data_IF_113031500541
#
_entry.id   IF_113031500541
#
_cell.length_a   1.000
_cell.length_b   1.000
_cell.length_c   1.000
_cell.angle_alpha   90.00
_cell.angle_beta   90.00
_cell.angle_gamma   90.00
#
_symmetry.space_group_name_H-M   'P 1'
#
loop_
_entity.id
_entity.type
_entity.pdbx_description
1 polymer ?
#
# COMPACT_ATOMS: atom_id res chain seq x y z
N UNK A 1 0.06 -33.89 3.70
CA UNK A 1 -0.80 -33.55 4.39
C UNK A 1 -0.24 -34.23 6.26
N UNK A 2 -0.76 -35.87 6.19
CA UNK A 2 0.17 -36.04 7.65
C UNK A 2 1.96 -35.83 7.42
N UNK A 3 3.03 -36.46 6.98
CA UNK A 3 4.29 -36.15 6.93
C UNK A 3 4.44 -34.59 7.09
N UNK A 4 3.84 -33.56 6.60
CA UNK A 4 4.10 -32.15 6.86
C UNK A 4 3.81 -31.82 8.27
N UNK A 5 2.33 -32.16 8.79
CA UNK A 5 1.86 -32.25 9.81
C UNK A 5 2.29 -32.04 11.35
N UNK A 6 3.13 -33.87 11.25
CA UNK A 6 3.74 -34.34 12.29
C UNK A 6 5.39 -33.82 12.04
N UNK A 7 5.87 -32.95 11.13
CA UNK A 7 7.20 -32.41 10.84
C UNK A 7 6.63 -30.83 11.69
N UNK A 8 5.41 -30.59 11.29
CA UNK A 8 4.93 -29.06 11.77
C UNK A 8 4.55 -28.71 13.30
N UNK A 9 4.19 -29.50 13.61
CA UNK A 9 3.05 -29.75 14.97
C UNK A 9 3.24 -31.03 15.96
N UNK A 10 4.36 -32.17 15.67
CA UNK A 10 4.94 -32.59 16.46
C UNK A 10 4.01 -33.79 16.89
N UNK A 11 3.93 -34.00 18.54
CA UNK A 11 2.98 -34.51 19.18
C UNK A 11 2.03 -33.69 19.63
N UNK A 12 2.50 -32.43 19.51
CA UNK A 12 1.20 -31.16 19.86
C UNK A 12 -0.67 -31.29 19.31
N UNK A 13 -1.58 -31.10 20.00
CA UNK A 13 -2.44 -31.36 19.50
C UNK A 13 -3.21 -30.23 18.46
N UNK A 14 -3.54 -30.57 17.35
CA UNK A 14 -4.07 -29.86 16.58
C UNK A 14 -5.34 -29.55 15.92
N UNK A 15 -5.82 -28.75 15.58
CA UNK A 15 -7.61 -29.00 14.44
C UNK A 15 -7.07 -28.50 13.20
N UNK A 16 -7.69 -29.40 12.41
CA UNK A 16 -7.69 -29.56 10.83
C UNK A 16 -8.67 -28.25 10.02
N UNK A 17 -8.67 -27.69 9.44
CA UNK A 17 -9.67 -26.75 9.16
C UNK A 17 -9.78 -27.05 7.80
N UNK A 18 -10.87 -27.56 7.52
CA UNK A 18 -11.69 -27.72 6.36
C UNK A 18 -12.38 -26.98 5.33
N UNK A 19 -12.22 -26.58 4.37
CA UNK A 19 -12.83 -25.31 3.31
C UNK A 19 -14.40 -26.19 3.06
N UNK A 20 -14.57 -27.25 3.26
CA UNK A 20 -15.94 -27.68 3.42
C UNK A 20 -16.37 -28.08 1.68
N UNK A 21 -15.56 -27.66 0.32
CA UNK A 21 -16.42 -27.75 -0.69
C UNK A 21 -16.73 -29.16 -0.87
N UNK A 22 -17.59 -29.12 -2.05
CA UNK A 22 -17.94 -30.71 -2.26
C UNK A 22 -17.58 -31.57 -2.86
N UNK A 23 -16.23 -31.26 -3.09
CA UNK A 23 -14.70 -32.40 -3.84
C UNK A 23 -14.27 -32.82 -2.36
N UNK A 24 -14.25 -32.45 -1.58
CA UNK A 24 -13.24 -32.65 -0.09
C UNK A 24 -14.30 -33.11 0.99
N UNK A 25 -15.82 -32.88 0.60
CA UNK A 25 -17.12 -33.71 1.48
C UNK A 25 -17.05 -35.14 1.18
N UNK A 26 -16.32 -35.70 0.18
CA UNK A 26 -16.48 -37.21 -0.32
C UNK A 26 -16.63 -38.12 0.95
N UNK A 27 -17.19 -38.91 0.49
CA UNK A 27 -17.10 -40.27 1.74
C UNK A 27 -15.72 -40.98 2.24
N UNK A 28 -14.95 -41.01 1.24
CA UNK A 28 -13.78 -41.32 1.48
C UNK A 28 -12.61 -40.73 1.98
N UNK A 29 -12.73 -39.17 1.91
CA UNK A 29 -11.83 -38.04 2.63
C UNK A 29 -12.54 -37.77 3.96
N UNK A 30 -13.82 -38.00 4.52
CA UNK A 30 -13.90 -38.36 5.72
C UNK A 30 -13.88 -39.70 6.17
N UNK A 31 -13.83 -40.58 6.08
CA UNK A 31 -13.34 -42.04 6.42
C UNK A 31 -12.28 -41.98 6.48
N UNK A 32 -10.97 -41.53 5.94
CA UNK A 32 -9.92 -41.72 5.82
C UNK A 32 -9.37 -40.43 7.26
N UNK A 33 -9.96 -39.71 7.26
CA UNK A 33 -9.29 -38.69 8.51
C UNK A 33 -9.99 -38.97 9.60
N UNK A 34 -10.99 -39.92 9.89
CA UNK A 34 -11.33 -40.71 11.11
C UNK A 34 -10.29 -41.77 11.31
N UNK A 35 -10.15 -42.54 10.58
CA UNK A 35 -8.91 -43.82 10.60
C UNK A 35 -7.68 -43.55 10.95
N UNK A 36 -7.19 -42.33 10.51
CA UNK A 36 -5.90 -41.11 10.90
C UNK A 36 -5.58 -40.63 12.15
N UNK A 37 -7.32 -40.60 12.93
CA UNK A 37 -7.32 -39.71 13.82
C UNK A 37 -6.95 -37.98 13.83
N UNK A 38 -7.39 -37.34 12.95
CA UNK A 38 -7.55 -36.38 12.09
C UNK A 38 -8.06 -35.31 12.92
N UNK A 39 -8.64 -34.62 13.48
CA UNK A 39 -9.33 -33.86 14.44
C UNK A 39 -10.03 -32.33 13.39
N UNK A 40 -11.29 -32.37 13.04
CA UNK A 40 -11.63 -31.40 12.11
C UNK A 40 -11.87 -30.10 12.98
N UNK A 41 -11.46 -28.96 12.85
CA UNK A 41 -12.10 -28.04 13.42
C UNK A 41 -13.65 -27.71 12.98
N UNK A 42 -14.65 -27.40 13.44
CA UNK A 42 -16.47 -27.27 13.66
C UNK A 42 -16.38 -25.72 13.29
N UNK A 43 -16.43 -25.24 11.84
CA UNK A 43 -16.50 -24.12 11.44
C UNK A 43 -17.37 -24.07 9.90
N UNK A 44 -18.04 -23.26 10.12
CA UNK A 44 -19.64 -22.93 9.06
C UNK A 44 -18.28 -22.94 7.89
N UNK A 45 -19.07 -23.84 6.38
CA UNK A 45 -18.56 -23.79 5.25
C UNK A 45 -18.17 -22.47 4.43
N UNK A 46 -18.67 -21.60 4.77
CA UNK A 46 -19.17 -20.27 4.46
C UNK A 46 -18.47 -19.32 5.23
N UNK A 47 -17.12 -18.56 4.51
CA UNK A 47 -16.92 -17.38 4.81
C UNK A 47 -18.09 -16.64 4.53
N UNK A 48 -18.65 -16.07 4.72
CA UNK A 48 -19.69 -15.02 4.67
C UNK A 48 -18.83 -14.07 3.54
N UNK A 49 -18.68 -14.28 2.14
CA UNK A 49 -18.10 -13.75 1.24
C UNK A 49 -19.64 -13.12 0.53
N UNK A 50 -19.17 -11.87 0.90
CA UNK A 50 -19.29 -11.16 -0.02
C UNK A 50 -19.02 -11.22 -1.05
N UNK A 51 -18.93 -12.27 -2.43
CA UNK A 51 -18.21 -12.42 -3.14
C UNK A 51 -18.83 -11.63 -4.67
N UNK A 52 -18.03 -10.19 -4.49
CA UNK A 52 -18.58 -9.09 -4.99
C UNK A 52 -18.48 -9.54 -6.57
N UNK A 53 -17.01 -9.94 -6.74
CA UNK A 53 -16.81 -11.00 -8.16
C UNK A 53 -18.14 -11.97 -9.21
N UNK A 54 -18.53 -12.24 -8.05
CA UNK A 54 -19.80 -13.57 -8.91
C UNK A 54 -21.29 -12.42 -9.00
N UNK A 55 -21.28 -11.92 -8.14
CA UNK A 55 -22.63 -10.81 -8.30
C UNK A 55 -21.78 -9.24 -9.67
N UNK A 56 -20.73 -9.44 -9.97
CA UNK A 56 -20.21 -8.59 -10.65
C UNK A 56 -20.31 -9.70 -12.01
N UNK A 57 -20.00 -10.96 -12.28
CA UNK A 57 -20.62 -11.54 -13.34
C UNK A 57 -21.47 -12.16 -13.78
N UNK A 58 -22.31 -12.25 -12.62
CA UNK A 58 -23.72 -12.34 -12.99
C UNK A 58 -24.77 -11.37 -13.36
N UNK A 59 -24.18 -9.96 -12.99
CA UNK A 59 -24.78 -8.87 -14.22
C UNK A 59 -24.22 -8.79 -15.16
N UNK A 60 -22.87 -8.38 -15.54
CA UNK A 60 -22.42 -8.84 -16.90
C UNK A 60 -22.70 -9.60 -17.75
N UNK A 61 -23.17 -10.44 -17.31
CA UNK A 61 -23.92 -12.02 -18.28
C UNK A 61 -25.43 -11.67 -18.64
N UNK A 62 -26.05 -11.28 -17.32
CA UNK A 62 -27.53 -10.62 -17.52
C UNK A 62 -27.43 -9.65 -18.77
N UNK A 63 -26.35 -8.66 -19.32
CA UNK A 63 -26.23 -7.53 -19.98
C UNK A 63 -26.24 -7.86 -21.27
N UNK A 64 -25.12 -8.98 -21.40
CA UNK A 64 -24.64 -9.31 -22.54
C UNK A 64 -25.65 -10.32 -22.95
N UNK A 65 -26.62 -10.88 -22.23
CA UNK A 65 -27.54 -11.50 -22.42
C UNK A 65 -28.60 -10.53 -23.65
N UNK A 66 -28.77 -9.94 -22.47
CA UNK A 66 -30.07 -8.54 -23.33
C UNK A 66 -29.73 -7.69 -24.67
N UNK A 67 -28.59 -7.84 -24.63
CA UNK A 67 -28.32 -7.32 -25.94
C UNK A 67 -28.69 -7.70 -27.23
N UNK A 68 -29.14 -6.91 -28.83
CA UNK A 68 -29.89 -6.87 -29.63
C UNK A 68 -28.41 -8.62 -30.52
N UNK A 69 -27.79 -8.45 -30.66
CA UNK A 69 -26.94 -9.36 -31.11
C UNK A 69 -25.96 -9.66 -30.04
N UNK A 70 -25.76 -11.06 -29.86
CA UNK A 70 -25.37 -11.55 -29.12
C UNK A 70 -23.60 -12.20 -29.52
N UNK A 71 -22.76 -11.91 -28.79
CA UNK A 71 -21.22 -12.26 -29.09
C UNK A 71 -21.21 -14.11 -29.47
N UNK A 72 -20.50 -14.03 -30.54
CA UNK A 72 -20.55 -15.23 -31.15
C UNK A 72 -19.33 -15.59 -31.14
N UNK A 73 -18.50 -14.91 -31.09
CA UNK A 73 -16.76 -15.04 -31.01
C UNK A 73 -16.15 -14.62 -29.68
N UNK A 74 -15.15 -14.98 -29.45
CA UNK A 74 -14.61 -14.74 -28.50
C UNK A 74 -13.16 -12.82 -28.82
N UNK A 75 -13.30 -12.16 -29.91
CA UNK A 75 -13.14 -11.16 -30.05
C UNK A 75 -14.59 -10.39 -30.16
N UNK A 76 -15.78 -10.34 -30.38
CA UNK A 76 -16.90 -10.25 -30.43
C UNK A 76 -17.53 -9.82 -28.80
N UNK A 77 -17.13 -11.07 -27.99
CA UNK A 77 -17.19 -10.84 -26.62
C UNK A 77 -16.16 -9.92 -25.90
N UNK A 78 -15.13 -9.65 -26.45
CA UNK A 78 -14.16 -8.80 -25.66
C UNK A 78 -14.68 -7.13 -26.00
N UNK A 79 -15.16 -7.26 -27.01
CA UNK A 79 -15.27 -5.74 -27.53
C UNK A 79 -16.52 -5.27 -26.97
N UNK A 80 -17.51 -6.37 -26.94
CA UNK A 80 -18.98 -6.26 -26.13
C UNK A 80 -18.81 -6.20 -24.66
N UNK A 81 -17.66 -6.52 -23.93
CA UNK A 81 -17.12 -6.39 -22.66
C UNK A 81 -16.69 -4.99 -22.70
N UNK A 82 -15.89 -4.95 -22.93
CA UNK A 82 -15.48 -3.04 -23.32
C UNK A 82 -16.23 -2.50 -23.48
N UNK A 83 -17.50 -2.28 -23.99
CA UNK A 83 -18.40 -1.56 -24.52
C UNK A 83 -19.46 -1.30 -23.31
N UNK A 84 -19.51 -2.23 -22.45
CA UNK A 84 -20.07 -2.53 -21.05
C UNK A 84 -19.19 -1.63 -20.32
N UNK A 85 -18.17 -1.53 -20.45
CA UNK A 85 -17.12 -0.90 -19.57
C UNK A 85 -17.12 0.68 -19.17
N UNK A 86 -17.16 1.40 -20.56
CA UNK A 86 -17.73 2.56 -21.04
C UNK A 86 -18.95 3.06 -20.66
N UNK A 87 -20.35 2.54 -20.79
CA UNK A 87 -21.87 2.37 -19.82
C UNK A 87 -21.14 2.40 -18.44
N UNK A 88 -20.30 1.97 -17.94
CA UNK A 88 -20.29 1.62 -16.50
C UNK A 88 -20.84 2.34 -15.20
N UNK A 89 -20.18 3.58 -15.99
CA UNK A 89 -20.60 5.58 -15.31
C UNK A 89 -22.05 5.44 -15.26
N UNK A 90 -22.51 5.03 -16.26
CA UNK A 90 -24.71 5.19 -16.49
C UNK A 90 -25.14 4.27 -15.51
N UNK A 91 -25.11 2.63 -15.63
CA UNK A 91 -25.75 2.26 -14.63
C UNK A 91 -25.79 2.54 -12.95
N UNK A 92 -24.93 3.02 -12.70
CA UNK A 92 -24.78 3.11 -11.16
C UNK A 92 -25.94 3.79 -10.78
N UNK A 93 -25.73 4.85 -12.04
CA UNK A 93 -27.05 6.31 -11.65
C UNK A 93 -28.42 5.64 -11.99
N UNK A 94 -28.86 4.24 -12.32
CA UNK A 94 -29.80 3.66 -12.44
C UNK A 94 -30.65 2.93 -11.67
N UNK A 95 -29.63 2.21 -11.30
CA UNK A 95 -30.25 1.70 -9.09
C UNK A 95 -30.51 2.08 -8.53
N UNK A 96 -30.36 3.60 -8.56
CA UNK A 96 -31.15 4.31 -7.33
C UNK A 96 -31.83 5.10 -7.95
N UNK A 97 -33.00 4.57 -9.20
CA UNK A 97 -34.25 5.25 -9.37
C UNK A 97 -35.52 4.29 -8.91
N UNK A 98 -35.37 3.47 -8.01
CA UNK A 98 -36.43 2.57 -7.51
C UNK A 98 -37.21 2.61 -6.43
N UNK A 99 -36.69 3.60 -5.47
CA UNK A 99 -37.16 3.76 -3.94
C UNK A 99 -36.93 5.25 -3.64
N UNK A 100 -38.35 5.49 -3.54
CA UNK A 100 -38.18 7.22 -2.88
C UNK A 100 -37.68 7.43 -1.63
N UNK A 101 -37.50 6.56 -0.98
CA UNK A 101 -37.35 6.72 0.79
C UNK A 101 -36.09 6.65 1.33
N UNK A 102 -34.61 6.44 0.42
CA UNK A 102 -33.77 6.57 0.64
C UNK A 102 -32.58 7.67 0.48
N UNK A 103 -33.41 9.09 -0.04
CA UNK A 103 -32.56 10.00 -0.15
C UNK A 103 -31.68 10.66 0.48
N UNK A 104 -31.85 10.28 1.98
CA UNK A 104 -30.97 11.16 2.31
C UNK A 104 -29.58 10.92 3.76
N UNK A 105 -29.98 9.30 3.57
CA UNK A 105 -28.78 8.49 4.06
C UNK A 105 -27.78 8.18 2.84
N UNK A 106 -27.82 8.46 1.40
CA UNK A 106 -26.98 7.90 0.56
C UNK A 106 -26.17 9.17 -0.37
N UNK A 107 -26.67 10.61 0.13
CA UNK A 107 -26.00 11.74 -0.59
C UNK A 107 -24.45 11.87 0.29
N UNK A 108 -25.11 11.49 1.52
CA UNK A 108 -23.15 11.09 2.33
C UNK A 108 -22.54 10.15 2.34
N UNK A 109 -22.69 9.12 1.57
CA UNK A 109 -22.03 8.03 1.05
C UNK A 109 -21.39 8.64 -0.19
N UNK A 110 -21.66 9.42 -1.23
CA UNK A 110 -21.98 9.15 -2.37
C UNK A 110 -20.52 10.35 -2.47
N UNK A 111 -20.52 11.40 -1.54
CA UNK A 111 -19.77 12.37 -0.91
C UNK A 111 -18.38 12.02 -0.53
N UNK A 112 -18.32 10.79 -0.15
CA UNK A 112 -17.07 10.03 0.32
C UNK A 112 -16.54 8.74 -0.67
N UNK A 113 -16.68 8.53 -1.39
CA UNK A 113 -16.75 7.74 -2.98
C UNK A 113 -15.90 8.88 -3.87
N UNK A 114 -15.67 9.97 -3.76
CA UNK A 114 -14.44 10.93 -4.91
C UNK A 114 -13.68 11.27 -3.69
N UNK A 115 -12.69 10.94 -2.52
CA UNK A 115 -11.70 10.74 -2.00
C UNK A 115 -11.28 9.64 -2.49
N UNK A 116 -10.18 9.68 -4.00
CA UNK A 116 -9.31 8.61 -4.39
C UNK A 116 -8.34 8.40 -3.21
N UNK A 117 -8.81 7.27 -2.54
CA UNK A 117 -7.87 6.51 -1.98
C UNK A 117 -6.55 6.36 -2.49
N UNK A 118 -5.70 7.12 -2.75
CA UNK A 118 -4.51 7.40 -3.08
C UNK A 118 -3.92 6.79 -1.86
N UNK A 119 -3.05 5.38 -2.17
CA UNK A 119 -1.97 4.52 -1.69
C UNK A 119 -1.26 5.63 -0.78
N UNK A 120 -1.07 5.49 0.34
CA UNK A 120 -0.12 7.03 1.01
C UNK A 120 1.26 5.66 1.41
N UNK A 121 2.40 6.32 1.21
CA UNK A 121 3.65 5.59 1.26
C UNK A 121 4.30 6.32 2.47
N UNK A 122 4.64 5.53 3.19
CA UNK A 122 5.59 6.03 4.51
C UNK A 122 6.76 5.43 3.93
N UNK A 123 8.08 6.43 3.93
CA UNK A 123 9.63 5.93 3.71
C UNK A 123 9.93 6.65 4.99
N UNK A 124 10.64 5.42 6.14
CA UNK A 124 11.28 6.00 7.25
C UNK A 124 12.82 6.59 6.82
N UNK A 125 13.51 6.60 5.80
CA UNK A 125 15.09 7.10 5.67
C UNK A 125 15.80 5.68 6.28
N UNK A 126 15.23 4.69 6.17
CA UNK A 126 16.31 3.31 6.60
C UNK A 126 17.12 3.26 4.97
N UNK A 127 18.05 2.38 5.36
CA UNK A 127 19.26 2.11 4.13
C UNK A 127 18.75 1.33 4.03
N UNK A 128 18.82 1.65 2.46
CA UNK A 128 18.50 0.12 1.60
C UNK A 128 16.97 0.30 1.14
N UNK A 129 15.78 1.25 1.72
CA UNK A 129 15.24 1.50 1.31
C UNK A 129 14.80 1.89 -0.08
N UNK A 130 13.72 1.76 -0.80
CA UNK A 130 13.32 1.97 -2.19
C UNK A 130 12.17 1.39 -2.70
N UNK A 131 11.30 2.25 -3.75
CA UNK A 131 10.25 1.21 -4.67
C UNK A 131 10.47 1.50 -5.92
N UNK A 132 10.48 0.89 -6.61
CA UNK A 132 10.26 1.01 -8.18
C UNK A 132 9.07 0.54 -9.09
N UNK A 133 8.94 1.42 -10.08
CA UNK A 133 7.95 2.11 -11.46
C UNK A 133 8.53 0.99 -12.43
N UNK A 134 7.32 0.73 -13.29
CA UNK A 134 7.95 0.99 -14.90
C UNK A 134 8.67 2.45 -15.13
N UNK A 135 9.03 1.95 -16.01
CA UNK A 135 9.74 2.73 -17.06
C UNK A 135 8.90 4.29 -17.15
N UNK A 136 9.56 5.43 -16.77
CA UNK A 136 8.26 6.44 -17.62
C UNK A 136 9.37 6.91 -18.31
N UNK A 137 8.53 6.82 -19.44
CA UNK A 137 9.02 7.64 -21.03
C UNK A 137 9.09 8.93 -20.98
N UNK A 138 10.34 9.21 -20.18
CA UNK A 138 10.43 11.07 -19.98
C UNK A 138 11.26 11.25 -21.52
N UNK A 139 11.36 10.79 -22.51
CA UNK A 139 11.88 11.71 -23.62
C UNK A 139 11.76 12.99 -24.52
N UNK A 140 10.37 12.99 -24.68
CA UNK A 140 9.69 14.14 -25.28
C UNK A 140 8.84 15.30 -24.18
N UNK A 141 7.36 14.84 -24.94
CA UNK A 141 6.42 15.48 -23.95
C UNK A 141 5.67 14.95 -22.91
N UNK A 142 6.00 14.35 -21.52
CA UNK A 142 5.51 13.70 -20.19
C UNK A 142 5.79 14.59 -19.28
N UNK A 143 4.82 13.72 -17.78
CA UNK A 143 5.23 14.70 -16.77
C UNK A 143 4.35 13.34 -15.34
N UNK A 144 5.53 13.36 -14.52
CA UNK A 144 5.07 12.95 -13.62
C UNK A 144 5.28 13.80 -12.28
N UNK A 145 4.40 13.40 -11.22
CA UNK A 145 3.59 14.53 -10.25
C UNK A 145 3.73 13.36 -9.13
N UNK A 146 3.56 13.70 -7.66
CA UNK A 146 3.30 13.28 -6.77
C UNK A 146 2.49 14.33 -5.61
N UNK A 147 2.29 14.33 -4.53
CA UNK A 147 2.61 14.89 -3.25
C UNK A 147 3.44 13.92 -2.36
N UNK A 148 4.39 15.36 -1.75
CA UNK A 148 4.83 14.44 -0.39
C UNK A 148 4.90 15.84 0.33
N UNK A 149 5.51 15.19 2.18
CA UNK A 149 5.46 15.69 3.43
C UNK A 149 7.11 15.26 4.23
N UNK A 150 7.73 16.01 4.20
CA UNK A 150 8.38 15.63 5.49
C UNK A 150 9.26 16.59 6.16
N UNK A 151 10.24 16.41 7.36
CA UNK A 151 10.62 17.12 7.88
C UNK A 151 12.20 17.23 7.71
N UNK A 152 12.82 16.23 6.88
CA UNK A 152 14.19 16.17 6.50
C UNK A 152 14.73 16.92 5.47
N UNK A 153 16.06 17.61 5.71
CA UNK A 153 16.37 18.10 4.63
C UNK A 153 17.30 17.89 3.73
N UNK A 154 18.09 16.27 4.08
CA UNK A 154 18.18 16.04 2.87
C UNK A 154 17.58 14.69 2.21
N UNK A 155 17.52 14.00 0.93
CA UNK A 155 16.58 13.01 0.57
C UNK A 155 16.82 12.86 -1.12
N UNK A 156 16.99 11.58 -1.15
CA UNK A 156 16.91 10.96 -2.38
C UNK A 156 15.45 10.96 -3.08
N UNK A 157 14.36 11.74 -3.49
CA UNK A 157 13.02 11.44 -3.90
C UNK A 157 13.31 11.01 -5.00
N UNK A 158 13.61 10.98 -6.33
CA UNK A 158 13.49 10.57 -7.76
C UNK A 158 15.00 10.13 -8.25
N UNK A 159 14.80 8.63 -9.24
CA UNK A 159 16.16 8.46 -10.23
C UNK A 159 15.68 7.73 -11.03
N UNK A 160 15.68 7.79 -11.96
CA UNK A 160 16.02 7.37 -13.30
C UNK A 160 16.82 7.53 -14.24
N UNK A 161 17.47 6.55 -15.21
CA UNK A 161 18.93 6.32 -16.56
C UNK A 161 18.38 5.83 -17.17
N UNK A 162 19.54 5.47 -18.14
CA UNK A 162 20.18 4.84 -19.26
C UNK A 162 20.86 3.53 -18.67
N UNK A 163 21.03 2.99 -18.15
CA UNK A 163 21.80 2.12 -17.33
C UNK A 163 23.09 2.26 -17.13
N UNK A 164 23.21 3.56 -16.95
CA UNK A 164 25.12 3.61 -16.70
C UNK A 164 25.81 3.92 -18.13
N UNK A 165 24.90 4.66 -19.40
CA UNK A 165 25.30 5.42 -20.77
C UNK A 165 25.50 7.18 -19.59
N UNK A 166 24.19 7.80 -20.22
CA UNK A 166 24.86 9.40 -19.93
C UNK A 166 23.74 9.93 -19.88
N UNK A 167 21.97 9.29 -20.15
CA UNK A 167 21.36 10.27 -19.70
C UNK A 167 20.32 9.80 -18.12
N UNK A 168 20.23 10.92 -17.43
CA UNK A 168 19.65 10.27 -15.93
C UNK A 168 18.68 11.43 -15.52
N UNK A 169 17.64 11.34 -15.10
CA UNK A 169 17.09 12.35 -14.31
C UNK A 169 17.13 11.65 -12.47
N UNK A 170 17.73 12.86 -11.53
CA UNK A 170 17.52 12.93 -9.85
C UNK A 170 16.95 13.85 -9.43
N UNK A 171 16.14 13.71 -8.59
CA UNK A 171 15.11 14.85 -7.37
C UNK A 171 15.97 14.78 -6.45
N UNK A 172 16.85 15.23 -5.69
CA UNK A 172 17.27 15.62 -4.61
C UNK A 172 16.69 16.46 -3.43
N UNK A 173 16.69 15.96 -2.49
CA UNK A 173 16.26 17.51 -1.47
C UNK A 173 17.27 17.87 -0.84
N UNK A 174 17.42 19.09 -0.97
CA UNK A 174 19.28 19.68 0.01
C UNK A 174 18.86 21.10 0.42
N UNK A 175 18.94 21.04 2.19
CA UNK A 175 18.66 21.51 2.61
C UNK A 175 17.44 22.12 2.53
N UNK A 176 16.31 21.14 2.54
CA UNK A 176 14.98 21.83 2.86
C UNK A 176 14.61 22.07 1.57
N UNK A 177 15.03 22.30 0.13
CA UNK A 177 14.73 22.63 -1.08
C UNK A 177 14.68 21.42 -1.93
N UNK A 178 14.05 21.33 -3.05
CA UNK A 178 13.83 20.41 -4.23
C UNK A 178 15.29 20.79 -5.07
N UNK A 179 15.94 20.11 -5.18
CA UNK A 179 16.91 20.09 -6.59
C UNK A 179 17.09 19.09 -7.89
N UNK A 180 16.45 19.44 -8.99
CA UNK A 180 16.16 18.75 -9.88
C UNK A 180 17.45 18.69 -10.62
N UNK A 181 17.96 17.80 -11.57
CA UNK A 181 19.19 17.57 -11.81
C UNK A 181 18.82 16.67 -12.93
N UNK A 182 19.69 16.63 -13.92
CA UNK A 182 19.58 15.82 -15.50
C UNK A 182 20.44 16.10 -16.59
N UNK A 183 20.73 15.35 -17.24
CA UNK A 183 21.35 15.71 -18.51
C UNK A 183 20.80 14.45 -19.79
N UNK A 184 20.62 14.88 -20.88
CA UNK A 184 20.53 14.38 -22.03
C UNK A 184 21.77 14.39 -23.00
N UNK A 185 22.25 13.35 -23.65
CA UNK A 185 23.13 12.34 -24.56
C UNK A 185 24.29 13.46 -23.71
N UNK A 186 24.77 12.85 -23.09
CA UNK A 186 26.12 13.06 -22.51
C UNK A 186 26.51 14.99 -22.31
N UNK A 187 25.22 15.52 -22.27
CA UNK A 187 25.43 17.06 -22.45
C UNK A 187 26.26 17.11 -21.04
N UNK A 188 26.70 18.34 -20.40
CA UNK A 188 26.92 18.59 -18.72
C UNK A 188 25.90 18.92 -18.21
N UNK A 189 25.56 18.36 -17.26
CA UNK A 189 24.41 18.03 -16.44
C UNK A 189 23.62 19.36 -15.93
N UNK A 190 22.65 19.54 -15.79
CA UNK A 190 22.30 21.07 -15.89
C UNK A 190 21.23 21.01 -14.21
N UNK A 191 21.00 21.89 -13.54
CA UNK A 191 19.87 21.77 -12.39
C UNK A 191 19.09 22.61 -12.10
N UNK A 192 17.90 22.56 -11.69
CA UNK A 192 16.81 23.49 -10.93
C UNK A 192 16.60 23.01 -9.53
N UNK A 193 17.10 24.31 -8.85
CA UNK A 193 16.51 24.47 -7.34
C UNK A 193 15.25 25.31 -7.26
N UNK A 194 14.69 24.88 -6.49
CA UNK A 194 13.36 25.36 -5.95
C UNK A 194 13.78 26.71 -5.21
N UNK A 195 12.94 27.80 -4.79
CA UNK A 195 13.00 28.76 -3.80
C UNK A 195 11.84 27.95 -2.71
N UNK A 196 11.50 27.62 -2.75
CA UNK A 196 10.47 27.17 -1.74
C UNK A 196 11.13 26.01 -0.89
N UNK A 197 11.04 26.09 0.41
CA UNK A 197 10.98 25.01 1.38
C UNK A 197 9.84 24.17 1.57
N UNK A 198 10.37 23.09 1.80
CA UNK A 198 9.08 21.62 1.65
C UNK A 198 9.55 20.56 2.92
N UNK A 199 10.31 20.92 4.21
CA UNK A 199 10.75 20.36 4.96
C UNK A 199 10.17 20.79 6.52
N UNK A 200 8.78 21.34 6.14
CA UNK A 200 7.80 22.34 6.98
C UNK A 200 6.80 21.50 7.92
N UNK A 201 6.98 19.92 7.22
CA UNK A 201 5.78 18.52 7.99
C UNK A 201 4.47 19.01 7.07
N UNK A 202 4.55 19.89 6.00
CA UNK A 202 3.06 20.01 5.56
C UNK A 202 3.30 19.22 4.06
N UNK A 203 2.34 19.27 3.47
CA UNK A 203 1.52 18.36 2.05
C UNK A 203 2.42 19.48 1.06
N UNK A 204 3.45 19.19 0.10
CA UNK A 204 3.37 19.67 -1.20
C UNK A 204 3.30 19.13 -2.52
N UNK A 205 2.74 19.21 -3.42
CA UNK A 205 2.90 18.99 -4.20
C UNK A 205 3.72 19.22 -5.32
N UNK A 206 4.52 18.14 -6.11
CA UNK A 206 5.60 18.49 -6.64
C UNK A 206 5.52 17.44 -8.04
N UNK A 207 5.97 18.30 -9.66
CA UNK A 207 5.34 17.73 -10.59
C UNK A 207 6.76 18.23 -11.35
N UNK A 208 6.69 17.50 -12.28
CA UNK A 208 8.55 17.41 -13.03
C UNK A 208 7.53 17.24 -14.57
N UNK A 209 7.94 18.22 -15.16
CA UNK A 209 7.31 18.14 -16.22
C UNK A 209 8.68 18.33 -17.65
N UNK A 210 8.88 17.36 -18.47
CA UNK A 210 9.75 17.09 -19.64
C UNK A 210 8.88 17.67 -21.19
N UNK A 211 9.70 18.61 -21.77
CA UNK A 211 9.08 19.09 -23.12
C UNK A 211 10.49 19.21 -23.64
N UNK A 212 11.27 17.88 -24.37
CA UNK A 212 12.12 17.76 -24.84
C UNK A 212 13.42 18.36 -24.05
N UNK A 213 14.56 19.19 -24.82
CA UNK A 213 15.16 19.78 -24.21
C UNK A 213 15.13 20.58 -22.94
N UNK A 214 13.88 21.05 -22.31
CA UNK A 214 13.24 21.72 -21.36
C UNK A 214 12.68 20.69 -20.19
N UNK A 215 13.17 21.03 -19.28
CA UNK A 215 12.55 20.36 -17.61
C UNK A 215 11.84 21.40 -16.86
N UNK A 216 11.08 21.21 -16.68
CA UNK A 216 10.12 22.24 -15.71
C UNK A 216 10.31 21.22 -14.53
N UNK A 217 10.64 22.08 -12.70
CA UNK A 217 10.22 22.06 -11.66
C UNK A 217 8.76 22.55 -11.27
N UNK A 218 8.08 21.59 -10.80
CA UNK A 218 6.68 22.57 -10.37
C UNK A 218 6.68 22.50 -8.60
N UNK A 219 6.31 22.83 -7.81
CA UNK A 219 6.05 22.85 -6.14
C UNK A 219 5.39 23.84 -6.13
N UNK A 220 4.58 22.89 -5.55
CA UNK A 220 3.16 23.69 -5.41
C UNK A 220 2.67 24.93 -6.90
N UNK A 221 2.85 26.48 -6.33
CA UNK A 221 2.46 26.93 -7.03
C UNK A 221 4.13 27.70 -7.78
N UNK A 222 4.84 27.12 -7.25
CA UNK A 222 6.47 27.86 -7.92
C UNK A 222 6.65 26.77 -8.93
N UNK A 223 6.92 27.90 -10.28
CA UNK A 223 7.12 27.02 -11.53
C UNK A 223 9.15 27.47 -11.60
N UNK A 224 9.46 26.71 -12.07
CA UNK A 224 11.09 27.27 -12.45
C UNK A 224 11.58 25.69 -13.88
N UNK A 225 12.49 25.99 -14.62
CA UNK A 225 12.76 25.32 -15.38
C UNK A 225 14.14 25.70 -16.02
N UNK A 226 14.93 24.69 -16.58
CA UNK A 226 15.92 25.01 -17.10
C UNK A 226 16.31 23.88 -18.51
N UNK A 227 16.79 24.73 -19.84
CA UNK A 227 17.33 23.89 -21.31
C UNK A 227 18.41 23.13 -20.84
N UNK A 228 18.72 22.16 -21.30
CA UNK A 228 19.67 21.26 -21.28
C UNK A 228 20.64 21.79 -22.78
N UNK A 229 22.02 21.95 -22.61
CA UNK A 229 22.38 22.05 -24.00
C UNK A 229 23.71 21.05 -24.28
N UNK A 230 21.89 19.89 -25.19
CA UNK A 230 22.20 18.64 -26.05
C UNK A 230 22.19 19.11 -27.26
N UNK A 231 23.33 18.02 -28.32
CA UNK A 231 23.09 18.05 -29.34
C UNK A 231 21.57 16.87 -29.69
N UNK A 232 21.13 16.22 -28.72
CA UNK A 232 20.05 15.87 -29.26
C UNK A 232 18.45 15.95 -28.47
N UNK A 233 17.30 16.52 -28.48
CA UNK A 233 16.13 17.11 -27.68
C UNK A 233 15.65 16.05 -26.68
N UNK A 234 15.84 14.49 -27.21
CA UNK A 234 14.88 13.36 -26.54
C UNK A 234 15.94 12.68 -25.54
N UNK A 235 15.73 12.38 -24.63
CA UNK A 235 16.43 11.58 -23.47
C UNK A 235 15.90 10.07 -23.35
N UNK A 236 16.94 9.22 -23.44
CA UNK A 236 16.95 7.74 -23.41
C UNK A 236 16.19 7.62 -22.05
N UNK A 237 15.59 6.60 -21.98
CA UNK A 237 15.57 5.79 -20.28
C UNK A 237 14.98 4.45 -20.80
N UNK A 238 16.18 3.83 -19.84
CA UNK A 238 16.10 1.91 -19.70
C UNK A 238 15.88 1.52 -18.21
N UNK A 239 16.20 2.34 -17.33
CA UNK A 239 16.07 2.04 -15.87
C UNK A 239 14.45 1.46 -15.11
N UNK A 240 14.36 1.11 -14.59
CA UNK A 240 13.09 1.78 -13.65
C UNK A 240 13.18 3.19 -13.48
N UNK A 241 11.90 3.42 -12.63
CA UNK A 241 11.90 4.73 -12.17
C UNK A 241 12.00 4.53 -10.52
N UNK A 242 12.63 4.71 -10.16
CA UNK A 242 13.18 4.31 -8.36
C UNK A 242 12.48 6.03 -7.77
N UNK A 243 12.17 5.28 -6.77
CA UNK A 243 11.18 6.54 -5.36
C UNK A 243 11.89 6.30 -4.16
N UNK A 244 12.06 7.20 -3.93
CA UNK A 244 12.36 7.04 -2.32
C UNK A 244 14.00 6.49 -1.81
N UNK A 245 14.68 6.27 -2.46
CA UNK A 245 15.76 5.15 -2.92
C UNK A 245 16.44 4.26 -3.86
N UNK A 246 16.92 3.75 -3.69
CA UNK A 246 17.60 3.21 -4.73
C UNK A 246 18.16 1.63 -4.08
N UNK A 247 17.92 0.65 -5.20
CA UNK A 247 18.45 -1.18 -4.40
C UNK A 247 19.90 -0.58 -4.33
N UNK A 248 19.97 -1.49 -2.87
CA UNK A 248 21.97 -1.83 -2.75
C UNK A 248 22.18 -2.13 -3.51
N UNK A 249 22.24 -3.33 -4.60
CA UNK A 249 22.88 -3.97 -5.49
C UNK A 249 23.37 -2.91 -6.76
N UNK A 250 22.17 -1.67 -6.30
CA UNK A 250 23.20 -0.50 -7.50
C UNK A 250 24.51 0.54 -6.98
N UNK A 251 24.32 0.29 -5.54
CA UNK A 251 24.78 1.25 -5.12
C UNK A 251 26.61 0.57 -5.21
N UNK A 252 26.23 -1.07 -5.12
CA UNK A 252 27.72 -1.66 -5.18
C UNK A 252 28.25 -1.77 -6.73
N UNK A 253 27.27 -1.75 -8.06
CA UNK A 253 27.77 -1.81 -9.24
C UNK A 253 27.39 -0.34 -9.75
N UNK A 254 28.90 0.20 -9.91
CA UNK A 254 28.60 1.71 -10.14
C UNK A 254 28.42 2.27 -11.51
N UNK A 255 29.28 1.07 -12.40
CA UNK A 255 28.89 0.99 -14.16
C UNK A 255 27.55 1.03 -14.36
N UNK A 256 26.34 0.62 -13.40
CA UNK A 256 25.25 0.46 -13.52
C UNK A 256 24.56 1.93 -13.56
N UNK A 257 25.08 2.81 -12.87
CA UNK A 257 24.45 3.95 -12.52
C UNK A 257 24.96 5.23 -13.25
N UNK A 258 23.98 6.11 -14.20
CA UNK A 258 24.94 7.29 -15.09
C UNK A 258 25.22 8.71 -13.97
N UNK A 259 23.87 8.36 -12.77
CA UNK A 259 24.95 9.44 -11.94
C UNK A 259 25.40 8.50 -11.15
N UNK A 260 26.54 8.70 -10.52
CA UNK A 260 27.35 8.05 -9.72
C UNK A 260 27.20 8.94 -8.52
N UNK A 261 26.85 10.08 -8.22
CA UNK A 261 26.84 10.71 -6.91
C UNK A 261 25.84 9.90 -6.26
N UNK A 262 24.87 10.03 -7.46
CA UNK A 262 23.35 9.05 -6.05
C UNK A 262 23.65 7.89 -5.48
N UNK A 263 24.86 7.02 -5.16
CA UNK A 263 24.97 6.59 -4.66
C UNK A 263 25.50 6.79 -3.42
N UNK A 264 25.67 7.88 -2.79
CA UNK A 264 26.13 8.28 -1.66
C UNK A 264 25.28 9.42 -1.56
N UNK A 265 23.74 9.68 -1.85
CA UNK A 265 22.31 10.26 -1.42
C UNK A 265 21.91 9.25 -0.01
N UNK A 266 21.36 9.88 0.97
CA UNK A 266 20.66 9.65 1.87
C UNK A 266 19.12 9.04 0.98
N UNK A 267 18.50 8.17 1.91
CA UNK A 267 17.14 7.91 1.13
C UNK A 267 16.03 9.02 2.02
N UNK A 268 14.85 8.93 1.09
CA UNK A 268 14.30 10.02 1.44
C UNK A 268 13.19 9.63 2.59
N UNK A 269 13.26 10.45 3.68
CA UNK A 269 12.37 10.05 5.07
C UNK A 269 11.29 11.00 4.45
N UNK A 270 10.26 10.67 5.04
CA UNK A 270 8.82 11.35 4.81
C UNK A 270 7.29 10.37 4.24
N UNK A 271 6.56 11.20 3.78
CA UNK A 271 5.29 10.71 3.22
C UNK A 271 4.94 11.23 2.06
N UNK A 272 4.81 10.17 1.06
CA UNK A 272 3.89 10.47 -0.51
C UNK A 272 2.85 9.67 -0.72
N UNK A 273 2.13 11.13 -1.54
CA UNK A 273 1.08 10.26 -2.16
C UNK A 273 0.73 10.53 -3.42
N UNK A 274 -0.29 10.03 -4.13
CA UNK A 274 -0.93 10.36 -5.30
C UNK A 274 0.31 10.28 -6.65
N UNK A 275 1.16 9.60 -6.50
CA UNK A 275 2.17 9.09 -7.71
C UNK A 275 1.34 8.80 -8.73
N UNK A 276 1.39 9.68 -9.72
CA UNK A 276 1.01 9.38 -11.17
C UNK A 276 1.97 10.25 -12.52
N UNK A 277 1.96 9.00 -13.39
CA UNK A 277 2.85 9.54 -14.40
C UNK A 277 1.87 9.35 -15.71
N UNK A 278 1.82 10.77 -17.02
CA UNK A 278 0.73 11.49 -17.47
C UNK A 278 -0.85 10.70 -16.92
N UNK A 279 -0.76 11.27 -15.91
CA UNK A 279 -2.12 11.18 -15.10
C UNK A 279 -2.96 10.20 -14.42
N UNK A 280 -1.79 9.05 -15.16
CA UNK A 280 -2.19 7.80 -14.72
C UNK A 280 -1.25 7.03 -13.45
N UNK A 281 -1.72 6.66 -12.35
CA UNK A 281 -1.19 5.64 -11.43
C UNK A 281 -0.81 4.87 -11.39
N UNK A 282 0.84 4.58 -11.37
CA UNK A 282 1.82 3.09 -12.13
C UNK A 282 1.43 2.01 -11.33
N UNK A 283 1.53 1.31 -11.07
CA UNK A 283 1.56 0.21 -10.91
C UNK A 283 2.91 -0.59 -9.83
N UNK A 284 2.93 -0.85 -8.78
CA UNK A 284 4.64 -1.04 -8.40
C UNK A 284 4.75 -2.12 -8.50
N UNK A 285 5.95 -2.55 -9.02
CA UNK A 285 6.73 -3.37 -9.66
C UNK A 285 7.41 -4.34 -8.29
N UNK A 286 8.23 -3.38 -7.43
CA UNK A 286 9.01 -4.30 -6.07
C UNK A 286 8.98 -3.09 -5.39
N UNK A 287 9.35 -3.49 -4.07
CA UNK A 287 9.85 -2.52 -3.17
C UNK A 287 10.93 -3.04 -1.89
N UNK A 288 11.67 -2.58 -1.40
CA UNK A 288 12.59 -3.00 0.28
C UNK A 288 12.44 -1.61 0.63
N UNK A 289 12.12 -2.27 2.03
CA UNK A 289 11.76 -0.86 3.34
C UNK A 289 11.02 0.10 3.02
N UNK A 290 9.84 -0.01 2.32
CA UNK A 290 8.95 0.96 2.12
C UNK A 290 7.34 0.12 2.63
N UNK A 291 6.29 0.63 3.29
CA UNK A 291 5.36 0.41 4.32
C UNK A 291 4.38 0.92 3.50
N UNK A 292 4.01 0.23 2.53
CA UNK A 292 2.86 0.45 1.59
C UNK A 292 1.47 0.34 2.33
N UNK A 293 0.86 0.04 2.82
CA UNK A 293 0.06 0.14 4.37
C UNK A 293 0.18 0.63 5.49
N UNK A 294 -0.30 1.78 5.68
CA UNK A 294 0.66 2.69 6.77
C UNK A 294 0.01 1.93 8.44
N UNK A 295 -0.91 1.39 8.29
CA UNK A 295 -1.31 0.16 9.01
C UNK A 295 -1.17 -1.53 8.95
N UNK A 296 -0.52 -2.12 8.33
CA UNK A 296 -0.27 -3.53 7.96
C UNK A 296 0.56 -4.02 8.05
N UNK A 297 1.67 -2.89 9.35
CA UNK A 297 2.67 -3.78 10.30
C UNK A 297 2.05 -4.07 11.67
N UNK A 298 2.36 -4.65 12.49
CA UNK A 298 1.99 -5.45 13.26
C UNK A 298 2.76 -4.07 14.35
N UNK A 299 2.83 -3.63 14.41
CA UNK A 299 3.77 -2.74 15.29
C UNK A 299 3.49 -1.17 15.00
N UNK A 300 2.44 -1.12 14.77
CA UNK A 300 2.12 0.60 13.85
C UNK A 300 1.41 0.74 15.76
N UNK A 301 0.40 0.03 16.46
CA UNK A 301 -0.34 0.40 17.19
C UNK A 301 -0.11 -1.06 18.28
N UNK A 302 0.42 -0.58 19.61
CA UNK A 302 0.65 -1.37 20.69
C UNK A 302 -1.07 -1.67 21.42
N UNK A 303 -0.37 -2.99 21.92
CA UNK A 303 -1.63 -3.18 23.54
C UNK A 303 -2.99 -3.26 22.73
N UNK A 304 -3.21 -4.13 21.45
CA UNK A 304 -4.62 -4.23 20.98
C UNK A 304 -5.24 -3.01 20.47
N UNK A 305 -4.23 -1.86 20.45
CA UNK A 305 -4.84 -0.76 19.56
C UNK A 305 -5.25 -0.80 18.67
N UNK A 306 -6.61 -0.62 17.61
CA UNK A 306 -6.86 -0.59 16.14
C UNK A 306 -6.26 0.58 15.33
N UNK A 307 -5.43 -0.06 14.56
CA UNK A 307 -4.76 0.77 13.55
C UNK A 307 -5.51 1.33 12.25
N UNK A 308 -5.96 3.11 11.88
CA UNK A 308 -6.58 3.36 10.70
C UNK A 308 -6.00 4.30 10.28
N UNK A 309 -6.29 4.76 9.27
CA UNK A 309 -5.53 5.97 8.66
C UNK A 309 -6.25 6.88 8.51
N UNK A 310 -5.67 8.31 9.21
CA UNK A 310 -6.68 9.53 9.12
C UNK A 310 -5.87 10.65 8.50
N UNK A 311 -5.97 11.06 7.28
CA UNK A 311 -5.57 12.24 6.43
C UNK A 311 -4.74 11.74 6.31
N UNK A 312 -3.89 10.62 5.88
CA UNK A 312 -3.20 9.59 5.04
C UNK A 312 -2.15 9.71 6.34
N UNK A 313 -2.03 9.30 7.66
CA UNK A 313 -1.29 9.29 8.57
C UNK A 313 -1.70 8.08 9.57
N UNK A 314 -1.26 6.91 9.90
CA UNK A 314 -1.76 6.17 10.59
C UNK A 314 -1.89 6.46 12.12
N UNK A 315 -2.86 6.19 12.71
CA UNK A 315 -3.80 6.62 14.02
C UNK A 315 -4.24 5.61 14.45
N UNK A 316 -3.93 5.40 15.67
CA UNK A 316 -4.07 4.42 16.49
C UNK A 316 -5.33 4.80 17.62
N UNK A 317 -6.19 3.85 17.06
CA UNK A 317 -7.44 4.04 18.57
C UNK A 317 -7.15 3.08 19.50
N UNK A 318 -6.86 3.66 20.76
CA UNK A 318 -6.26 3.02 21.96
C UNK A 318 -7.97 2.59 23.05
N UNK A 319 -9.16 3.24 22.49
CA UNK A 319 -10.43 3.63 23.89
C UNK A 319 -10.60 2.40 24.39
N UNK A 320 -10.16 0.87 24.03
CA UNK A 320 -10.85 -0.16 23.91
C UNK A 320 -9.06 -1.23 24.56
N UNK A 321 -8.42 0.07 24.96
CA UNK A 321 -6.87 -1.16 25.47
C UNK A 321 -6.85 -0.99 26.63
N UNK A 322 -7.12 0.10 27.42
CA UNK A 322 -6.93 0.82 28.83
C UNK A 322 -5.12 1.75 28.27
N UNK A 323 -4.66 1.40 27.34
CA UNK A 323 -3.69 2.68 26.92
C UNK A 323 -4.30 3.62 26.40
N UNK A 324 -3.59 5.16 26.17
CA UNK A 324 -3.86 6.38 25.68
C UNK A 324 -2.22 6.57 24.70
N UNK A 325 -1.58 7.56 24.37
CA UNK A 325 -0.62 7.83 23.58
C UNK A 325 -1.08 7.70 22.35
N UNK A 326 -0.45 8.05 21.05
CA UNK A 326 -0.12 7.70 19.73
C UNK A 326 0.40 6.42 19.26
N UNK A 327 0.81 5.71 19.77
CA UNK A 327 0.59 4.43 19.71
C UNK A 327 0.25 3.32 20.78
N UNK A 328 -0.64 3.59 21.96
CA UNK A 328 -1.15 3.04 22.68
C UNK A 328 -0.26 2.34 23.48
N UNK A 329 1.16 3.19 23.73
CA UNK A 329 1.92 2.25 24.37
C UNK A 329 1.73 3.05 26.15
N UNK A 330 1.58 4.12 26.32
CA UNK A 330 0.86 4.58 27.67
C UNK A 330 0.00 4.34 28.18
N UNK A 331 0.39 4.50 29.60
CA UNK A 331 -0.75 3.61 30.82
C UNK A 331 -1.76 4.68 30.98
N UNK A 332 -3.03 4.26 30.76
CA UNK A 332 -4.37 5.60 31.19
C UNK A 332 -4.78 5.40 32.38
N UNK A 333 -4.39 6.08 33.88
CA UNK A 333 -4.42 5.55 34.92
C UNK A 333 -5.75 5.86 35.18
N UNK A 334 -6.86 6.31 34.23
CA UNK A 334 -8.13 5.97 34.55
C UNK A 334 -8.90 5.14 34.85
N UNK A 335 -8.60 3.69 34.32
CA UNK A 335 -8.67 2.48 34.26
C UNK A 335 -8.66 1.46 35.75
N UNK A 336 -7.81 1.73 36.78
CA UNK A 336 -8.07 1.11 37.45
C UNK A 336 -8.83 0.67 38.54
N UNK A 337 -10.24 1.07 38.27
CA UNK A 337 -11.71 0.57 38.42
C UNK A 337 -12.25 -0.10 37.54
N UNK A 338 -12.49 -0.92 37.75
CA UNK A 338 -13.29 -1.82 36.86
C UNK A 338 -13.12 -3.16 36.03
N UNK A 339 -12.78 -3.86 36.98
CA UNK A 339 -12.49 -5.18 37.14
C UNK A 339 -13.71 -5.64 38.03
N UNK A 340 -14.51 -6.04 37.61
CA UNK A 340 -16.12 -6.30 38.49
C UNK A 340 -15.70 -7.18 39.79
N UNK A 341 -16.58 -7.16 40.50
CA UNK A 341 -16.27 -6.98 41.95
C UNK A 341 -16.67 -8.42 42.10
N UNK A 342 -16.54 -9.87 41.68
CA UNK A 342 -16.99 -11.32 41.16
C UNK A 342 -15.62 -12.23 40.75
N UNK A 343 -14.94 -11.81 42.09
CA UNK A 343 -13.79 -13.33 42.25
C UNK A 343 -13.16 -13.29 43.56
N UNK A 344 -13.49 -12.13 44.52
CA UNK A 344 -12.60 -12.24 45.64
C UNK A 344 -13.24 -13.09 46.79
N UNK A 345 -14.59 -13.46 46.53
CA UNK A 345 -15.29 -14.44 47.57
C UNK A 345 -15.03 -15.99 47.66
N UNK A 346 -14.45 -16.58 46.04
CA UNK A 346 -14.18 -17.97 45.85
C UNK A 346 -13.13 -18.18 46.62
N UNK A 347 -11.70 -17.85 45.96
CA UNK A 347 -10.68 -17.69 46.79
C UNK A 347 -10.30 -17.97 48.30
N UNK A 348 -11.31 -17.57 49.07
CA UNK A 348 -11.01 -17.21 50.71
C UNK A 348 -11.89 -18.55 50.61
N UNK A 349 -12.40 -19.47 50.00
CA UNK A 349 -13.12 -20.50 50.65
C UNK A 349 -12.38 -22.04 49.87
N UNK A 350 -11.62 -21.91 49.72
CA UNK A 350 -10.34 -23.01 48.95
C UNK A 350 -9.59 -22.86 49.92
N UNK A 351 -8.59 -21.75 50.74
CA UNK A 351 -8.19 -21.51 51.75
C UNK A 351 -7.98 -22.23 53.12
N UNK A 352 -9.33 -22.22 53.42
CA UNK A 352 -9.92 -22.82 54.87
C UNK A 352 -9.85 -24.62 55.13
N UNK A 353 -9.50 -25.27 53.92
CA UNK A 353 -9.80 -26.79 53.81
C UNK A 353 -8.50 -27.58 53.74
N UNK A 354 -7.35 -26.91 53.96
CA UNK A 354 -5.76 -27.73 53.98
C UNK A 354 -5.62 -27.63 55.50
N UNK A 355 -5.32 -29.79 55.75
CA UNK A 355 -5.02 -29.63 57.04
C UNK A 355 -3.12 -29.11 57.59
N UNK A 356 -3.05 -29.04 58.90
CA UNK A 356 -1.43 -28.26 58.84
C UNK A 356 -0.76 -29.38 59.06
N UNK A 357 0.22 -29.34 58.11
CA UNK A 357 2.03 -29.98 57.93
C UNK A 357 2.53 -30.74 59.52
N UNK A 358 2.19 -31.90 59.60
CA UNK A 358 2.76 -32.71 60.68
C UNK A 358 4.36 -32.68 60.48
N UNK A 359 5.22 -31.83 62.00
CA UNK A 359 6.68 -32.00 62.04
C UNK A 359 6.54 -33.41 62.26
N UNK A 360 7.76 -33.79 61.91
CA UNK A 360 8.72 -34.78 62.70
C UNK A 360 10.36 -34.12 62.58
N UNK A 361 10.60 -34.37 63.87
CA UNK A 361 12.20 -33.93 64.21
C UNK A 361 13.21 -35.10 63.75
#
# INVERSE_FOLDING_TARGET
>A
MLPTLWEQFGDDPFLFQHDCTPVHKASSIKTWMSEFGVEELDWSAQSPDLNPIEHLWDELERRLRARPSRPTSVPDLTNALLEERYLGTISFIMVLRSCPGARLLWVGLLLCTLVDASASLKFSGAEGQWMAFPMWNACCESEMSFNMKTKSSHGLLVYFDDEGFCDFLELLMNNGKLNLRFSIFCAEPVAVLSDMQVNDSQWHAVTVRRNFQNTTLIVDNEVKWVEVKSKRRDMTVFSHLFLGGIPPELRSVALRLTSNAVKDQVPFEGWITDLKVNDSAPVILNSAGVDSDACDDDNVCFNGGVCSVIDNEPTCNCSETGFQGKDCTEVHFHNLMSCNAYDVENISRLASRAPPPAFTA
#
